data_IF_093635488998
#
_entry.id   IF_093635488998
#
_cell.length_a   1.000
_cell.length_b   1.000
_cell.length_c   1.000
_cell.angle_alpha   90.00
_cell.angle_beta   90.00
_cell.angle_gamma   90.00
#
_symmetry.space_group_name_H-M   'P 1'
#
loop_
_entity.id
_entity.type
_entity.pdbx_description
1 polymer ?
#
# COMPACT_ATOMS: atom_id res chain seq x y z
N UNK A 1 16.64 -32.32 17.23
CA UNK A 1 16.10 -30.79 16.36
C UNK A 1 16.75 -30.73 15.73
N UNK A 2 16.19 -29.96 14.96
CA UNK A 2 16.73 -30.05 13.04
C UNK A 2 17.25 -28.29 13.19
N UNK A 3 18.70 -28.17 13.10
CA UNK A 3 19.46 -27.32 12.73
C UNK A 3 20.15 -27.35 11.51
N UNK A 4 20.36 -25.86 10.45
CA UNK A 4 21.07 -25.52 9.89
C UNK A 4 22.63 -26.32 9.55
N UNK A 5 22.81 -27.10 8.81
CA UNK A 5 24.02 -27.63 8.41
C UNK A 5 25.52 -26.70 7.92
N UNK A 6 24.79 -25.42 7.67
CA UNK A 6 25.94 -24.47 7.08
C UNK A 6 24.72 -23.23 6.85
N UNK A 7 25.98 -21.64 7.08
CA UNK A 7 25.40 -20.91 6.66
C UNK A 7 24.92 -20.48 5.33
N UNK A 8 23.69 -19.83 5.20
CA UNK A 8 23.53 -20.06 3.73
C UNK A 8 23.80 -18.51 3.17
N UNK A 9 23.92 -18.84 1.57
CA UNK A 9 25.23 -17.65 0.92
C UNK A 9 24.21 -16.65 0.50
N UNK A 10 25.26 -15.21 0.37
CA UNK A 10 24.36 -14.14 0.34
C UNK A 10 23.78 -14.62 -1.29
N UNK A 11 24.11 -15.15 -2.52
CA UNK A 11 23.21 -15.39 -2.91
C UNK A 11 22.05 -16.10 -3.38
N UNK A 12 22.02 -16.84 -2.19
CA UNK A 12 20.82 -17.74 -1.90
C UNK A 12 19.76 -16.64 -0.79
N UNK A 13 20.14 -15.97 0.10
CA UNK A 13 19.33 -14.93 0.81
C UNK A 13 18.83 -13.90 -0.19
N UNK A 14 19.68 -13.26 -0.88
CA UNK A 14 18.96 -12.38 -2.32
C UNK A 14 18.41 -13.05 -3.32
N UNK A 15 18.14 -14.05 -3.15
CA UNK A 15 16.92 -15.01 -4.34
C UNK A 15 15.84 -15.16 -3.38
N UNK A 16 15.95 -15.81 -2.40
CA UNK A 16 14.68 -15.49 -1.71
C UNK A 16 13.79 -14.28 -1.14
N UNK A 17 14.67 -13.29 -1.38
CA UNK A 17 13.81 -11.86 -1.08
C UNK A 17 13.62 -11.07 -2.29
N UNK A 18 13.64 -11.78 -3.58
CA UNK A 18 13.13 -11.41 -4.78
C UNK A 18 11.55 -11.14 -4.88
N UNK A 19 11.33 -11.68 -3.91
CA UNK A 19 9.60 -11.45 -3.90
C UNK A 19 8.90 -10.34 -2.82
N UNK A 20 9.91 -9.65 -1.59
CA UNK A 20 9.63 -8.92 -0.92
C UNK A 20 9.92 -7.34 -1.27
N UNK A 21 8.69 -7.00 -2.38
CA UNK A 21 8.68 -5.47 -2.41
C UNK A 21 7.64 -5.17 -2.38
N UNK A 22 7.55 -3.95 -1.86
CA UNK A 22 6.66 -3.10 -1.67
C UNK A 22 5.40 -2.49 -2.93
N UNK A 23 4.19 -2.92 -2.65
CA UNK A 23 3.21 -1.97 -3.86
C UNK A 23 3.09 -0.83 -3.80
N UNK A 24 3.01 -0.01 -4.45
CA UNK A 24 2.59 1.28 -4.65
C UNK A 24 0.72 1.36 -4.40
N UNK A 25 0.15 2.09 -3.46
CA UNK A 25 -0.87 2.05 -3.17
C UNK A 25 -1.84 2.90 -4.27
N UNK A 26 -2.95 2.35 -4.84
CA UNK A 26 -3.62 2.85 -6.03
C UNK A 26 -4.36 4.39 -5.48
N UNK A 27 -3.88 5.42 -6.16
CA UNK A 27 -4.52 6.48 -5.46
C UNK A 27 -5.66 6.99 -7.04
N UNK A 28 -7.15 7.51 -6.36
CA UNK A 28 -7.52 8.20 -7.45
C UNK A 28 -8.57 9.51 -7.19
N UNK A 29 -8.04 10.48 -8.12
CA UNK A 29 -8.16 11.88 -8.06
C UNK A 29 -9.55 12.09 -7.19
N UNK A 30 -9.31 13.02 -6.20
CA UNK A 30 -10.91 13.52 -5.86
C UNK A 30 -11.40 14.69 -6.95
N UNK A 31 -12.92 14.53 -7.57
CA UNK A 31 -13.88 15.17 -8.46
C UNK A 31 -13.81 16.35 -7.46
N UNK A 32 -13.74 16.74 -6.23
CA UNK A 32 -14.12 17.84 -5.68
C UNK A 32 -13.23 18.94 -5.32
N UNK A 33 -12.19 18.00 -4.53
CA UNK A 33 -10.68 18.60 -3.96
C UNK A 33 -9.47 18.56 -5.06
N UNK A 34 -9.91 17.79 -5.56
CA UNK A 34 -8.40 17.77 -6.93
C UNK A 34 -7.43 16.90 -5.89
N UNK A 35 -7.26 16.57 -4.55
CA UNK A 35 -6.80 15.82 -3.92
C UNK A 35 -6.65 14.27 -4.55
N UNK A 36 -5.61 13.51 -3.97
CA UNK A 36 -5.35 12.11 -3.85
C UNK A 36 -5.82 11.44 -2.91
N UNK A 37 -6.83 10.65 -3.69
CA UNK A 37 -7.37 9.53 -2.42
C UNK A 37 -7.22 8.00 -2.62
N UNK A 38 -7.25 7.31 -1.82
CA UNK A 38 -7.46 5.84 -1.94
C UNK A 38 -8.78 5.54 -2.34
N UNK A 39 -8.66 4.75 -3.50
CA UNK A 39 -9.98 4.14 -4.20
C UNK A 39 -10.82 3.49 -3.27
N UNK A 40 -12.37 3.86 -3.14
CA UNK A 40 -13.07 3.44 -2.32
C UNK A 40 -13.23 3.85 -0.69
N UNK A 41 -12.57 5.28 -0.57
CA UNK A 41 -12.40 5.71 0.43
C UNK A 41 -12.62 7.17 0.63
N UNK A 42 -13.56 7.53 1.70
CA UNK A 42 -13.78 9.56 1.75
C UNK A 42 -12.75 9.56 1.55
N UNK A 43 -12.62 11.00 1.00
CA UNK A 43 -11.60 12.36 0.86
C UNK A 43 -11.41 12.66 2.44
N UNK A 44 -10.32 13.69 2.52
CA UNK A 44 -9.95 14.49 3.15
C UNK A 44 -10.61 15.46 3.27
N UNK A 45 -11.43 15.95 2.29
CA UNK A 45 -12.56 17.08 1.86
C UNK A 45 -14.31 16.20 2.58
N UNK A 46 -13.87 15.55 3.41
CA UNK A 46 -15.20 15.36 4.10
C UNK A 46 -16.59 14.25 3.42
N UNK A 47 -15.78 14.21 1.99
CA UNK A 47 -16.84 13.72 0.96
C UNK A 47 -16.90 12.46 0.33
N UNK A 48 -17.83 11.42 -0.19
CA UNK A 48 -17.86 10.23 -0.50
C UNK A 48 -19.22 10.07 -1.31
N UNK A 49 -18.76 9.99 -2.88
CA UNK A 49 -20.24 9.81 -3.69
C UNK A 49 -20.90 10.57 -3.60
N UNK A 50 -20.40 11.68 -3.92
CA UNK A 50 -20.90 13.05 -3.92
C UNK A 50 -21.78 13.51 -3.09
N UNK A 51 -21.78 12.71 -2.05
CA UNK A 51 -22.11 13.53 -0.19
C UNK A 51 -21.28 13.92 0.11
N UNK A 52 -21.82 15.13 0.94
CA UNK A 52 -20.77 16.03 1.89
C UNK A 52 -21.09 14.90 3.38
N UNK A 53 -20.54 13.48 4.03
CA UNK A 53 -20.75 12.75 5.11
C UNK A 53 -20.15 13.67 6.24
N UNK A 54 -19.01 14.39 6.45
CA UNK A 54 -18.62 14.62 7.51
C UNK A 54 -18.75 16.72 7.41
N UNK A 55 -19.45 16.88 7.84
CA UNK A 55 -18.97 18.65 8.15
C UNK A 55 -18.38 19.25 8.75
N UNK A 56 -17.20 19.83 8.03
CA UNK A 56 -16.25 20.69 8.87
C UNK A 56 -15.88 21.99 8.58
#
# INVERSE_FOLDING_TARGET
MAVQQRRGSKTRKAKRRTHYKLVKPTLTRCPNCGEYKLAHKMCSCGEYNGKQIVEK
#
